data_IF_075173582256
#
_entry.id   IF_075173582256
#
_cell.length_a   1.000
_cell.length_b   1.000
_cell.length_c   1.000
_cell.angle_alpha   90.00
_cell.angle_beta   90.00
_cell.angle_gamma   90.00
#
_symmetry.space_group_name_H-M   'P 1'
#
loop_
_entity.id
_entity.type
_entity.pdbx_description
1 polymer ?
#
# COMPACT_ATOMS: atom_id res chain seq x y z
N UNK A 1 -9.78 0.28 -2.65
CA UNK A 1 -9.70 -1.09 -2.63
C UNK A 1 -9.72 -1.89 -3.86
N UNK A 2 -10.64 -1.48 -4.83
CA UNK A 2 -10.58 -2.41 -6.23
C UNK A 2 -9.41 -1.69 -6.77
N UNK A 3 -8.57 -0.81 -7.06
CA UNK A 3 -7.35 -0.71 -7.60
C UNK A 3 -6.39 -1.68 -7.07
N UNK A 4 -5.92 -1.77 -5.89
CA UNK A 4 -5.25 -2.64 -5.01
C UNK A 4 -5.21 -4.35 -5.52
N UNK A 5 -6.79 -5.17 -5.84
CA UNK A 5 -6.94 -5.58 -6.45
C UNK A 5 -6.15 -5.99 -7.83
N UNK A 6 -6.02 -5.31 -8.99
CA UNK A 6 -5.67 -5.58 -9.98
C UNK A 6 -3.94 -5.69 -9.75
N UNK A 7 -3.28 -5.12 -9.12
CA UNK A 7 -2.05 -5.24 -9.01
C UNK A 7 -1.72 -6.58 -8.17
N UNK A 8 -2.52 -6.76 -7.25
CA UNK A 8 -2.44 -8.59 -6.41
C UNK A 8 -2.82 -9.73 -8.12
N UNK A 9 -3.61 -9.36 -8.39
CA UNK A 9 -4.09 -10.35 -9.70
C UNK A 9 -2.62 -10.57 -10.84
N UNK A 10 -1.95 -9.43 -10.83
CA UNK A 10 -1.09 -9.63 -11.77
C UNK A 10 0.24 -10.41 -10.77
N UNK A 11 0.44 -10.16 -9.59
CA UNK A 11 1.52 -11.08 -9.26
C UNK A 11 1.23 -12.28 -8.60
N UNK A 12 0.34 -12.56 -8.48
CA UNK A 12 -0.37 -13.70 -8.44
C UNK A 12 -0.22 -15.11 -9.75
N UNK A 13 -0.52 -13.79 -11.16
CA UNK A 13 -0.61 -14.56 -12.06
C UNK A 13 0.70 -14.49 -12.69
N UNK A 14 1.85 -14.13 -12.92
CA UNK A 14 3.13 -14.11 -13.07
C UNK A 14 3.98 -14.96 -11.79
N UNK A 15 3.67 -15.32 -10.54
CA UNK A 15 3.74 -16.32 -9.45
C UNK A 15 3.10 -17.52 -10.24
N UNK A 16 1.87 -17.62 -10.35
CA UNK A 16 1.81 -19.10 -11.29
C UNK A 16 2.22 -19.38 -12.14
N UNK A 17 2.79 -18.64 -13.29
CA UNK A 17 3.68 -19.10 -14.34
C UNK A 17 4.99 -19.55 -14.25
N UNK A 18 5.49 -19.07 -13.22
CA UNK A 18 6.69 -20.32 -12.21
C UNK A 18 5.95 -21.47 -11.91
N UNK A 19 4.45 -21.54 -11.19
CA UNK A 19 4.22 -22.92 -11.06
C UNK A 19 4.41 -24.31 -12.60
N UNK A 20 3.55 -23.26 -13.58
CA UNK A 20 4.07 -23.92 -14.74
C UNK A 20 5.54 -24.77 -15.82
N UNK A 21 6.22 -23.96 -15.29
CA UNK A 21 7.45 -24.52 -15.52
C UNK A 21 7.43 -26.07 -15.10
N UNK A 22 6.91 -26.37 -14.28
CA UNK A 22 7.37 -28.03 -13.59
C UNK A 22 5.92 -29.30 -14.12
N UNK A 23 6.82 -30.27 -14.76
CA UNK A 23 5.48 -31.19 -15.65
C UNK A 23 4.79 -31.59 -14.89
N UNK A 24 5.13 -31.94 -13.67
CA UNK A 24 4.20 -32.59 -12.35
C UNK A 24 3.37 -31.53 -11.93
N UNK A 25 3.58 -30.06 -11.89
CA UNK A 25 2.44 -29.64 -11.57
C UNK A 25 1.44 -29.01 -12.85
N UNK A 26 1.88 -28.99 -13.99
CA UNK A 26 0.92 -29.16 -15.14
C UNK A 26 0.63 -30.54 -15.62
N UNK A 27 1.10 -31.35 -15.44
CA UNK A 27 0.09 -32.88 -15.21
C UNK A 27 -1.27 -33.01 -14.33
N UNK A 28 -0.73 -32.36 -13.12
CA UNK A 28 -1.70 -32.65 -12.06
C UNK A 28 -3.02 -31.51 -12.92
N UNK A 29 -2.63 -30.63 -12.91
CA UNK A 29 -3.62 -29.20 -13.40
C UNK A 29 -4.16 -29.25 -14.55
N UNK A 30 -4.00 -30.68 -15.53
CA UNK A 30 -4.34 -31.18 -16.56
C UNK A 30 -5.48 -32.29 -16.13
N UNK A 31 -4.96 -33.45 -15.26
CA UNK A 31 -5.76 -34.48 -14.96
C UNK A 31 -6.79 -34.84 -13.56
N UNK A 32 -6.40 -33.40 -12.88
CA UNK A 32 -7.50 -33.45 -12.17
C UNK A 32 -8.51 -32.09 -12.15
N UNK A 33 -9.75 -32.10 -11.97
CA UNK A 33 -11.06 -31.02 -12.49
C UNK A 33 -10.68 -29.67 -11.86
N UNK A 34 -9.30 -29.46 -12.09
CA UNK A 34 -9.04 -28.28 -11.43
C UNK A 34 -9.45 -26.95 -12.65
N UNK A 35 -9.53 -27.28 -13.83
CA UNK A 35 -10.08 -26.06 -14.29
C UNK A 35 -11.55 -25.66 -14.25
N UNK A 36 -12.73 -26.35 -13.19
CA UNK A 36 -13.46 -25.99 -12.09
C UNK A 36 -13.32 -24.89 -11.44
N UNK A 37 -12.12 -24.98 -10.51
CA UNK A 37 -11.54 -23.56 -9.74
C UNK A 37 -11.65 -22.95 -10.49
N UNK A 38 -10.35 -22.95 -12.21
CA UNK A 38 -10.53 -21.75 -12.74
C UNK A 38 -11.50 -21.22 -13.51
N UNK A 39 -12.69 -21.69 -13.79
CA UNK A 39 -14.04 -21.18 -14.43
C UNK A 39 -14.43 -20.60 -13.42
N UNK A 40 -14.89 -21.27 -12.22
CA UNK A 40 -15.43 -20.66 -10.33
C UNK A 40 -14.29 -19.23 -10.37
N UNK A 41 -13.69 -19.06 -10.51
CA UNK A 41 -12.59 -18.09 -10.13
C UNK A 41 -13.23 -16.83 -11.39
N UNK A 42 -12.65 -17.68 -12.41
CA UNK A 42 -13.48 -16.34 -13.60
C UNK A 42 -14.36 -16.05 -13.42
N UNK A 43 -15.49 -16.47 -13.20
CA UNK A 43 -16.93 -16.32 -12.92
C UNK A 43 -16.97 -14.86 -11.38
N UNK A 44 -16.24 -15.59 -10.35
CA UNK A 44 -15.92 -14.30 -9.53
C UNK A 44 -15.03 -12.73 -9.80
N UNK A 45 -14.08 -13.27 -10.95
CA UNK A 45 -13.73 -11.81 -11.20
C UNK A 45 -14.60 -11.32 -12.65
N UNK A 46 -15.67 -12.04 -12.77
CA UNK A 46 -15.90 -11.43 -14.48
C UNK A 46 -16.76 -10.28 -13.90
N UNK A 47 -17.71 -9.93 -12.67
CA UNK A 47 -18.04 -8.68 -12.91
C UNK A 47 -17.11 -7.36 -12.54
N UNK A 48 -15.96 -7.58 -12.19
CA UNK A 48 -14.46 -6.58 -11.94
C UNK A 48 -14.06 -6.36 -13.28
N UNK A 49 -13.86 -7.82 -14.45
CA UNK A 49 -13.61 -7.16 -16.04
C UNK A 49 -14.20 -6.49 -16.19
N UNK A 50 -15.58 -6.99 -16.36
CA UNK A 50 -16.56 -5.90 -17.43
C UNK A 50 -16.69 -4.92 -17.08
N UNK A 51 -17.08 -4.29 -15.47
CA UNK A 51 -16.79 -3.32 -15.65
C UNK A 51 -15.51 -1.86 -15.23
N UNK A 52 -13.82 -2.66 -15.59
CA UNK A 52 -12.80 -2.41 -15.86
C UNK A 52 -13.22 -1.69 -17.69
N UNK A 53 -13.79 -2.87 -17.90
CA UNK A 53 -14.03 -2.84 -19.38
C UNK A 53 -15.10 -1.87 -19.60
N UNK A 54 -16.12 -1.80 -19.25
CA UNK A 54 -16.71 -0.59 -19.34
C UNK A 54 -16.31 0.85 -19.32
N UNK A 55 -15.43 0.65 -18.19
CA UNK A 55 -14.91 2.64 -17.53
C UNK A 55 -13.68 2.83 -18.18
N UNK A 56 -13.49 1.77 -19.20
CA UNK A 56 -12.02 1.91 -20.05
C UNK A 56 -10.75 2.16 -19.65
N UNK A 57 -9.99 0.58 -18.46
CA UNK A 57 -9.52 0.09 -17.80
C UNK A 57 -9.10 1.14 -16.93
N UNK A 58 -9.80 1.62 -16.23
CA UNK A 58 -9.20 2.89 -14.73
C UNK A 58 -8.30 2.02 -14.02
N UNK A 59 -8.22 0.77 -13.73
CA UNK A 59 -6.95 -0.05 -13.37
C UNK A 59 -5.75 0.65 -13.70
N UNK A 60 -5.49 0.34 -15.13
CA UNK A 60 -4.37 0.84 -15.95
C UNK A 60 -3.90 2.23 -15.72
N UNK A 61 -4.86 3.14 -16.18
CA UNK A 61 -4.77 4.37 -16.10
C UNK A 61 -4.26 5.06 -14.77
N UNK A 62 -4.99 4.72 -13.63
CA UNK A 62 -4.19 4.73 -11.87
C UNK A 62 -2.70 4.06 -12.39
N UNK A 63 -2.48 3.14 -12.99
CA UNK A 63 -0.97 2.36 -12.69
C UNK A 63 0.03 2.74 -13.44
N UNK A 64 -0.51 3.62 -14.72
CA UNK A 64 0.61 4.47 -15.40
C UNK A 64 0.09 6.19 -14.37
N UNK A 65 -0.50 6.60 -14.27
CA UNK A 65 -0.23 7.65 -13.24
C UNK A 65 0.53 7.75 -12.14
N UNK A 66 0.72 6.20 -11.14
CA UNK A 66 1.19 6.40 -9.76
C UNK A 66 2.50 5.73 -10.51
N UNK A 67 2.82 5.62 -11.91
CA UNK A 67 4.13 5.20 -12.33
C UNK A 67 4.73 6.47 -12.79
N UNK A 68 4.26 7.07 -13.32
CA UNK A 68 4.93 8.54 -13.70
C UNK A 68 4.77 9.70 -12.55
N UNK A 69 3.82 9.70 -11.71
CA UNK A 69 4.41 10.64 -10.37
C UNK A 69 4.94 9.94 -9.21
N UNK A 70 5.15 8.45 -9.05
CA UNK A 70 5.87 8.41 -7.86
C UNK A 70 7.04 7.12 -8.22
N UNK A 71 6.75 6.67 -9.35
CA UNK A 71 7.54 5.08 -9.36
C UNK A 71 9.09 5.52 -10.18
N UNK A 72 8.34 6.15 -11.24
CA UNK A 72 9.79 6.51 -12.06
C UNK A 72 10.85 7.08 -11.70
N UNK A 73 11.04 7.79 -10.83
CA UNK A 73 12.23 8.43 -9.78
C UNK A 73 12.53 6.96 -9.44
N UNK A 74 12.11 5.72 -8.72
CA UNK A 74 12.82 5.13 -8.08
C UNK A 74 13.97 4.18 -8.52
N UNK A 75 15.08 3.79 -8.25
CA UNK A 75 15.99 3.09 -8.90
C UNK A 75 15.72 1.73 -7.79
N UNK A 76 15.99 0.79 -9.15
CA UNK A 76 16.24 -0.88 -8.65
C UNK A 76 16.90 -1.00 -7.46
N UNK A 77 18.00 -0.26 -6.83
CA UNK A 77 18.24 -0.99 -5.65
C UNK A 77 17.48 -0.12 -4.70
N UNK A 78 17.25 1.08 -4.72
CA UNK A 78 15.80 2.08 -3.67
C UNK A 78 14.83 0.80 -3.58
N UNK A 79 14.25 0.65 -4.43
CA UNK A 79 12.76 -0.70 -3.92
C UNK A 79 13.17 -1.64 -3.39
N UNK A 80 14.56 -2.79 -3.35
CA UNK A 80 14.97 -3.65 -2.51
C UNK A 80 15.73 -3.47 -1.70
N UNK A 81 16.30 -1.87 -1.63
CA UNK A 81 16.98 -1.75 -0.03
C UNK A 81 15.27 -1.67 0.95
N UNK A 82 14.20 -0.46 0.06
CA UNK A 82 13.23 -0.67 0.91
C UNK A 82 12.62 -1.45 1.45
N UNK A 83 12.80 -2.60 0.56
CA UNK A 83 12.00 -3.87 1.16
C UNK A 83 12.54 -4.61 2.77
N UNK A 84 14.18 -4.70 2.07
CA UNK A 84 14.71 -5.26 3.33
C UNK A 84 14.71 -4.57 4.42
N UNK A 85 14.85 -3.32 4.72
CA UNK A 85 14.53 -2.34 5.83
C UNK A 85 12.82 -2.31 6.52
N UNK A 86 11.84 -2.51 5.60
CA UNK A 86 10.69 -2.43 6.09
C UNK A 86 10.18 -3.73 6.35
N UNK A 87 10.79 -4.51 6.25
CA UNK A 87 10.50 -6.09 6.57
C UNK A 87 11.77 -6.57 7.33
N UNK A 88 12.37 -5.54 8.07
CA UNK A 88 13.45 -5.89 8.77
C UNK A 88 14.97 -6.48 8.53
N UNK A 89 16.00 -5.80 8.26
CA UNK A 89 16.58 -6.69 7.91
C UNK A 89 17.29 -8.10 7.74
N UNK A 90 16.95 -8.28 9.16
CA UNK A 90 17.59 -9.72 9.69
C UNK A 90 16.10 -10.71 9.27
N UNK A 91 14.80 -10.85 9.53
CA UNK A 91 14.19 -10.48 8.90
C UNK A 91 14.04 -11.42 7.22
N UNK A 92 14.65 -10.04 6.49
CA UNK A 92 14.96 -10.00 4.73
C UNK A 92 15.90 -11.48 4.40
N UNK A 93 17.39 -11.28 5.52
CA UNK A 93 18.57 -11.83 5.39
C UNK A 93 17.95 -13.65 5.57
N UNK A 94 16.65 -13.98 6.69
CA UNK A 94 16.41 -15.40 6.62
C UNK A 94 15.36 -15.82 5.63
N UNK A 95 14.46 -14.66 5.20
CA UNK A 95 13.94 -15.29 3.88
C UNK A 95 14.77 -15.88 2.42
N UNK A 96 15.70 -15.02 2.15
CA UNK A 96 16.35 -14.97 1.10
C UNK A 96 17.33 -16.31 1.23
N UNK A 97 17.70 -16.79 2.18
CA UNK A 97 18.37 -17.68 2.75
C UNK A 97 17.19 -19.10 2.49
N UNK A 98 16.18 -19.10 2.93
CA UNK A 98 15.31 -19.77 2.74
C UNK A 98 15.06 -20.41 1.11
N UNK A 99 14.69 -18.92 0.75
CA UNK A 99 14.68 -18.82 -0.43
C UNK A 99 15.26 -19.91 -1.55
N UNK A 100 17.26 -19.36 -1.55
CA UNK A 100 17.71 -20.10 -1.74
C UNK A 100 18.10 -21.29 -1.17
N UNK A 101 17.85 -21.81 -0.53
CA UNK A 101 17.69 -22.98 0.01
C UNK A 101 16.82 -24.04 -0.35
N UNK A 102 15.23 -23.57 -0.98
CA UNK A 102 14.43 -24.40 -1.39
C UNK A 102 14.62 -24.44 -2.92
N UNK A 103 15.01 -23.59 -3.39
CA UNK A 103 15.10 -23.57 -4.83
C UNK A 103 16.54 -24.21 -5.48
N UNK A 104 17.79 -24.39 -4.82
CA UNK A 104 19.10 -24.75 -5.05
C UNK A 104 19.08 -26.52 -3.83
N UNK A 105 18.75 -26.45 -2.80
CA UNK A 105 18.92 -27.54 -2.22
C UNK A 105 18.62 -28.82 -2.92
N UNK A 106 19.38 -29.52 -2.42
CA UNK A 106 18.90 -31.42 -2.34
C UNK A 106 18.18 -31.72 -1.60
N UNK A 107 18.87 -31.27 0.13
CA UNK A 107 17.56 -31.99 1.69
C UNK A 107 16.25 -31.44 1.70
N UNK A 108 15.77 -29.96 0.57
CA UNK A 108 14.66 -30.51 0.56
C UNK A 108 13.72 -30.89 -0.43
N UNK A 109 12.11 -31.35 0.08
CA UNK A 109 11.93 -32.45 -1.08
C UNK A 109 11.24 -31.92 -2.22
N UNK A 110 11.35 -32.27 -3.21
CA UNK A 110 10.98 -31.32 -4.77
C UNK A 110 9.80 -30.88 -4.97
N UNK A 111 9.12 -31.24 -4.54
CA UNK A 111 7.39 -30.43 -4.13
C UNK A 111 7.22 -29.57 -3.86
N UNK A 112 8.48 -28.80 -3.15
CA UNK A 112 8.14 -27.47 -2.81
C UNK A 112 9.05 -26.35 -3.72
N UNK A 113 10.02 -26.86 -4.36
CA UNK A 113 10.40 -26.25 -5.67
C UNK A 113 9.74 -25.53 -6.27
N UNK A 114 8.37 -25.41 -6.64
CA UNK A 114 6.98 -25.09 -7.80
C UNK A 114 6.94 -23.44 -6.59
N UNK A 115 6.47 -24.04 -5.44
CA UNK A 115 6.21 -22.72 -4.96
C UNK A 115 7.25 -22.21 -4.46
N UNK A 116 8.57 -22.13 -4.35
CA UNK A 116 9.78 -21.51 -4.30
C UNK A 116 9.95 -20.58 -5.45
N UNK A 117 9.93 -21.04 -6.85
CA UNK A 117 10.04 -20.44 -8.21
C UNK A 117 8.60 -19.90 -8.16
N UNK A 118 7.93 -19.94 -8.21
CA UNK A 118 6.45 -18.75 -7.67
C UNK A 118 6.82 -17.79 -7.56
N UNK A 119 7.30 -17.79 -6.02
CA UNK A 119 7.59 -16.83 -5.14
C UNK A 119 8.63 -15.75 -5.76
N UNK A 120 9.78 -16.52 -6.34
CA UNK A 120 10.57 -15.79 -6.80
C UNK A 120 10.27 -14.84 -8.40
N UNK A 121 9.07 -15.63 -8.86
CA UNK A 121 8.85 -15.15 -10.08
C UNK A 121 8.14 -13.36 -9.76
N UNK A 122 7.34 -13.67 -8.65
CA UNK A 122 6.82 -12.44 -8.38
C UNK A 122 7.20 -11.51 -6.88
N UNK A 123 8.52 -11.93 -6.73
CA UNK A 123 9.34 -11.06 -6.11
C UNK A 123 10.04 -10.05 -7.26
N UNK A 124 10.21 -11.11 -8.50
CA UNK A 124 11.31 -10.49 -9.24
C UNK A 124 10.22 -9.20 -10.72
N UNK A 125 9.21 -9.91 -10.32
CA UNK A 125 7.93 -9.26 -10.96
C UNK A 125 7.69 -7.15 -10.41
N UNK A 126 7.44 -8.03 -8.95
CA UNK A 126 7.51 -6.75 -8.32
C UNK A 126 8.54 -5.98 -8.12
N UNK A 127 9.57 -6.17 -8.19
CA UNK A 127 11.28 -5.68 -8.38
C UNK A 127 11.10 -4.67 -9.45
N UNK A 128 11.01 -5.57 -10.52
CA UNK A 128 10.89 -5.11 -12.03
C UNK A 128 9.70 -3.82 -12.03
N UNK A 129 8.46 -4.26 -11.56
CA UNK A 129 7.84 -3.32 -11.57
C UNK A 129 8.03 -1.72 -10.62
N UNK A 130 8.57 -1.65 -10.23
CA UNK A 130 9.04 -0.31 -8.76
C UNK A 130 8.16 -0.88 -8.00
N UNK A 131 7.30 -1.94 -7.82
CA UNK A 131 6.22 -1.92 -6.58
C UNK A 131 6.71 -1.83 -5.11
N UNK A 132 5.99 -1.05 -4.50
CA UNK A 132 5.73 -0.52 -3.07
C UNK A 132 6.28 -1.87 -1.90
N UNK A 133 7.14 -1.40 -1.15
CA UNK A 133 7.57 -2.59 -0.24
C UNK A 133 6.29 -3.50 0.20
N UNK A 134 5.44 -2.81 0.71
CA UNK A 134 3.94 -3.51 1.23
C UNK A 134 3.35 -4.47 0.28
N UNK A 135 3.90 -4.41 -0.45
CA UNK A 135 3.27 -5.21 -1.64
C UNK A 135 3.54 -7.01 -1.36
N UNK A 136 5.23 -7.09 -0.80
CA UNK A 136 5.84 -7.76 -0.31
C UNK A 136 4.96 -8.88 0.69
N UNK A 137 4.74 -8.00 1.16
CA UNK A 137 4.18 -8.81 2.65
C UNK A 137 3.47 -9.84 2.44
N UNK A 138 2.46 -10.31 1.85
CA UNK A 138 1.73 -11.26 1.62
C UNK A 138 3.04 -12.87 0.98
N UNK A 139 3.96 -12.15 0.57
CA UNK A 139 4.85 -13.01 0.21
C UNK A 139 5.82 -13.49 1.37
N UNK A 140 6.28 -12.32 2.02
CA UNK A 140 6.79 -12.74 3.59
C UNK A 140 6.03 -13.52 4.29
N UNK A 141 4.97 -13.48 4.22
CA UNK A 141 3.92 -14.29 5.46
C UNK A 141 4.27 -15.86 4.68
N UNK A 142 3.67 -16.31 3.32
CA UNK A 142 3.99 -17.14 2.47
C UNK A 142 5.21 -17.91 2.77
N UNK A 143 6.39 -17.16 3.02
CA UNK A 143 7.62 -17.89 3.55
C UNK A 143 8.28 -17.94 4.77
N UNK A 144 7.60 -17.60 5.99
CA UNK A 144 7.61 -17.43 6.86
C UNK A 144 7.55 -18.89 7.64
N UNK A 145 6.72 -19.80 7.27
CA UNK A 145 6.96 -21.12 7.83
C UNK A 145 8.28 -22.14 7.25
N UNK A 146 7.99 -21.53 5.93
CA UNK A 146 9.85 -22.39 5.67
C UNK A 146 10.92 -22.00 6.13
N UNK A 147 10.82 -20.65 6.45
CA UNK A 147 11.66 -20.57 7.47
C UNK A 147 11.91 -20.84 8.69
N UNK A 148 10.89 -21.71 9.16
CA UNK A 148 10.76 -21.96 10.43
C UNK A 148 11.44 -23.55 10.04
N UNK A 149 11.16 -24.29 9.27
CA UNK A 149 11.46 -25.34 8.91
C UNK A 149 13.00 -25.28 8.22
N UNK A 150 13.89 -24.50 7.76
CA UNK A 150 14.60 -23.83 7.17
C UNK A 150 15.45 -24.26 8.52
N UNK A 151 15.58 -23.60 9.45
CA UNK A 151 16.07 -23.38 11.07
C UNK A 151 15.85 -24.56 12.05
N UNK A 152 14.75 -25.24 12.13
CA UNK A 152 14.89 -26.64 12.75
C UNK A 152 15.53 -27.34 11.60
N UNK A 153 15.72 -27.97 10.64
CA UNK A 153 16.04 -28.93 10.25
C UNK A 153 18.07 -28.59 9.87
N UNK A 154 18.28 -27.29 9.09
CA UNK A 154 19.67 -26.65 8.71
C UNK A 154 20.78 -26.25 10.12
N UNK A 155 19.95 -25.26 10.69
CA UNK A 155 20.81 -24.76 11.59
C UNK A 155 21.12 -25.45 12.64
N UNK A 156 19.66 -26.29 13.17
CA UNK A 156 19.56 -26.52 14.80
C UNK A 156 20.14 -27.57 14.96
N UNK A 157 20.71 -28.50 14.12
CA UNK A 157 21.23 -29.59 14.40
C UNK A 157 22.97 -29.45 14.28
N UNK A 158 23.37 -28.30 13.84
CA UNK A 158 25.05 -27.81 14.03
C UNK A 158 24.94 -26.58 14.56
N UNK A 159 23.91 -25.65 14.98
CA UNK A 159 23.97 -24.23 15.54
C UNK A 159 23.28 -23.75 16.60
N UNK A 160 22.32 -24.65 17.06
CA UNK A 160 21.64 -24.38 17.83
C UNK A 160 21.59 -22.52 19.07
N UNK A 161 23.05 -22.57 19.55
CA UNK A 161 23.24 -21.03 19.73
C UNK A 161 22.73 -20.07 19.05
N UNK A 162 22.81 -20.00 17.69
CA UNK A 162 22.31 -18.94 17.10
C UNK A 162 20.44 -18.72 16.88
N UNK A 163 20.33 -19.76 17.55
CA UNK A 163 18.87 -19.28 17.83
C UNK A 163 18.34 -18.20 19.40
N UNK A 164 20.04 -17.78 20.20
CA UNK A 164 19.43 -17.24 21.14
C UNK A 164 19.68 -15.37 20.90
N UNK A 165 20.84 -15.37 19.82
CA UNK A 165 21.06 -13.56 19.44
C UNK A 165 19.90 -13.27 18.83
N UNK A 166 19.33 -15.05 18.14
CA UNK A 166 18.49 -14.15 16.83
C UNK A 166 16.97 -13.58 16.99
N UNK A 167 16.41 -14.90 18.52
CA UNK A 167 15.44 -14.87 19.11
C UNK A 167 15.31 -13.21 20.49
N UNK A 168 16.70 -13.01 20.43
CA UNK A 168 16.69 -11.73 21.30
C UNK A 168 16.96 -10.35 20.52
N UNK A 169 17.36 -10.22 19.13
CA UNK A 169 17.40 -9.52 17.86
C UNK A 169 15.44 -9.27 17.50
N UNK A 170 14.78 -10.36 17.34
CA UNK A 170 13.67 -10.31 16.87
C UNK A 170 12.85 -9.93 18.00
N UNK A 171 13.10 -9.61 19.50
CA UNK A 171 11.87 -9.81 20.76
C UNK A 171 12.76 -8.02 20.75
N UNK A 172 13.98 -7.15 20.63
CA UNK A 172 14.41 -6.11 20.53
C UNK A 172 13.38 -5.57 19.52
N UNK A 173 12.83 -5.55 18.37
CA UNK A 173 12.80 -5.27 16.95
C UNK A 173 11.01 -4.96 17.88
N UNK A 174 10.49 -6.03 18.55
CA UNK A 174 9.09 -5.70 18.89
C UNK A 174 8.99 -4.40 20.44
N UNK A 175 9.87 -3.70 20.54
CA UNK A 175 10.23 -2.94 21.37
C UNK A 175 10.19 -1.34 20.27
N UNK A 176 9.67 -1.73 19.14
CA UNK A 176 10.09 -0.26 17.99
C UNK A 176 8.54 -0.26 17.66
N UNK A 177 7.92 -1.39 18.19
CA UNK A 177 6.45 -1.50 17.16
C UNK A 177 5.50 -0.24 18.28
N UNK A 178 5.84 0.26 19.50
CA UNK A 178 5.02 1.44 20.08
C UNK A 178 5.58 2.87 19.07
N UNK A 179 6.26 3.03 18.32
CA UNK A 179 6.99 4.21 17.47
C UNK A 179 6.06 3.85 16.05
N UNK A 180 6.12 2.94 15.58
CA UNK A 180 5.37 2.09 14.39
C UNK A 180 4.03 2.16 13.84
N UNK A 181 3.56 1.95 15.44
CA UNK A 181 1.97 2.26 15.55
C UNK A 181 1.30 3.24 16.55
N UNK A 182 0.62 4.17 16.56
CA UNK A 182 0.22 5.34 17.45
C UNK A 182 -0.82 4.76 18.44
N UNK A 183 0.43 4.24 19.70
CA UNK A 183 -0.16 3.32 20.61
C UNK A 183 -0.45 4.25 21.58
N UNK A 184 0.95 5.13 22.09
CA UNK A 184 0.78 6.89 22.54
C UNK A 184 -0.03 7.96 22.33
N UNK A 185 0.08 8.31 22.92
CA UNK A 185 -0.97 9.98 22.89
C UNK A 185 0.18 10.54 21.92
N UNK A 186 -0.27 11.62 21.35
CA UNK A 186 0.66 12.66 20.64
C UNK A 186 1.43 13.09 21.60
N UNK A 187 1.24 13.61 22.72
CA UNK A 187 2.18 14.27 23.98
C UNK A 187 2.98 13.53 24.09
N UNK A 188 2.49 12.26 24.85
CA UNK A 188 3.72 11.52 24.95
C UNK A 188 4.56 11.07 24.02
N UNK A 189 4.29 10.57 22.81
CA UNK A 189 5.35 10.45 21.97
C UNK A 189 6.34 12.01 21.15
N UNK A 190 5.90 12.66 21.39
CA UNK A 190 6.34 14.28 21.09
C UNK A 190 7.60 14.35 22.52
N UNK A 191 7.40 13.92 23.80
CA UNK A 191 7.97 13.60 24.92
C UNK A 191 9.38 12.81 24.91
N UNK A 192 8.83 11.68 24.42
CA UNK A 192 9.60 10.45 24.00
C UNK A 192 10.62 10.84 23.02
N UNK A 193 10.15 11.54 21.79
CA UNK A 193 11.19 11.68 20.69
C UNK A 193 12.18 12.95 21.29
N UNK A 194 11.50 14.21 22.13
CA UNK A 194 12.07 14.98 22.14
C UNK A 194 13.09 14.61 23.47
N UNK A 195 13.30 13.28 24.35
CA UNK A 195 13.83 12.89 25.42
C UNK A 195 15.11 12.20 24.76
N UNK A 196 15.01 11.40 23.40
CA UNK A 196 15.88 10.41 23.01
C UNK A 196 16.52 10.61 21.70
N UNK A 197 16.10 12.03 20.75
CA UNK A 197 16.34 12.08 19.71
C UNK A 197 16.81 13.31 19.36
N UNK A 198 17.49 14.08 18.52
CA UNK A 198 17.68 15.44 18.71
C UNK A 198 17.03 15.55 17.66
N UNK A 199 16.27 17.03 17.66
CA UNK A 199 15.74 18.17 16.86
C UNK A 199 15.76 18.01 15.81
N UNK A 200 14.92 17.09 15.22
CA UNK A 200 15.24 17.34 13.47
C UNK A 200 14.41 18.74 13.00
N UNK A 201 15.26 20.02 12.75
CA UNK A 201 14.45 21.20 12.02
C UNK A 201 14.31 21.13 10.42
N UNK A 202 13.58 21.28 9.72
CA UNK A 202 13.98 21.44 7.90
C UNK A 202 12.74 22.65 7.98
N UNK A 203 13.42 23.72 7.41
CA UNK A 203 12.79 24.82 6.77
C UNK A 203 11.74 25.80 7.93
N UNK A 204 12.27 26.00 9.20
CA UNK A 204 11.75 26.30 10.46
C UNK A 204 11.06 25.19 11.06
N UNK A 205 10.50 24.54 10.29
CA UNK A 205 9.67 23.63 11.24
C UNK A 205 9.86 22.15 11.33
N UNK A 206 9.44 21.35 12.81
CA UNK A 206 10.65 20.61 13.28
C UNK A 206 9.65 19.42 12.70
N UNK A 207 10.20 18.43 12.06
CA UNK A 207 10.18 17.00 11.54
C UNK A 207 10.14 16.09 12.57
N UNK A 208 8.82 15.76 12.99
CA UNK A 208 9.03 14.30 14.22
C UNK A 208 9.06 12.95 12.91
N UNK A 209 10.02 11.77 13.14
CA UNK A 209 9.73 10.98 12.75
C UNK A 209 8.48 10.05 13.09
N UNK A 210 8.00 9.43 12.31
CA UNK A 210 6.77 8.62 12.36
C UNK A 210 5.63 9.26 12.35
N UNK A 211 4.98 9.71 10.89
CA UNK A 211 3.92 10.46 10.78
C UNK A 211 2.26 10.16 11.10
N UNK A 212 2.14 8.79 11.31
CA UNK A 212 1.01 8.05 11.85
C UNK A 212 0.51 8.93 13.18
N UNK A 213 1.84 8.76 14.07
CA UNK A 213 1.43 10.24 15.23
C UNK A 213 0.82 11.48 15.29
N UNK A 214 1.64 11.84 13.94
CA UNK A 214 1.14 13.18 13.46
C UNK A 214 -0.34 13.39 12.57
N UNK A 215 -0.68 12.09 11.80
CA UNK A 215 -1.30 12.26 10.84
C UNK A 215 -2.73 12.26 11.70
N UNK A 216 -3.41 12.42 13.27
CA UNK A 216 -4.44 12.29 13.78
C UNK A 216 -4.64 13.47 13.85
N UNK A 217 -3.88 14.34 14.48
CA UNK A 217 -4.17 15.33 14.87
C UNK A 217 -4.13 16.85 14.01
N UNK A 218 -3.11 16.26 12.67
CA UNK A 218 -3.19 16.94 12.02
C UNK A 218 -4.68 17.11 10.88
N UNK A 219 -5.34 15.71 10.87
CA UNK A 219 -6.43 15.36 10.48
C UNK A 219 -7.61 16.51 10.90
N UNK A 220 -7.46 16.67 12.37
CA UNK A 220 -8.17 17.39 13.48
C UNK A 220 -8.74 18.75 13.15
N UNK A 221 -7.08 19.39 13.13
CA UNK A 221 -6.71 20.78 12.77
C UNK A 221 -7.36 21.46 11.37
N UNK A 222 -6.98 20.26 10.58
CA UNK A 222 -7.33 20.67 8.97
C UNK A 222 -8.85 20.06 8.56
N UNK A 223 -9.81 19.47 9.95
CA UNK A 223 -11.16 19.92 9.77
C UNK A 223 -11.55 21.41 10.55
N UNK A 224 -10.87 21.42 11.50
CA UNK A 224 -11.55 22.52 12.07
C UNK A 224 -11.26 23.70 11.28
N UNK A 225 -10.40 24.61 10.49
CA UNK A 225 -9.60 25.27 9.64
C UNK A 225 -11.07 25.23 8.61
N UNK A 226 -11.06 23.74 7.56
CA UNK A 226 -12.12 23.69 6.62
C UNK A 226 -13.84 23.97 7.38
N UNK A 227 -13.95 23.81 8.52
CA UNK A 227 -15.07 23.89 8.94
C UNK A 227 -15.34 25.38 8.86
N UNK A 228 -14.31 26.23 9.39
CA UNK A 228 -13.99 27.60 9.89
C UNK A 228 -14.54 28.56 8.39
N UNK A 229 -13.65 27.75 7.36
CA UNK A 229 -13.70 28.65 6.05
C UNK A 229 -14.61 27.82 5.53
N UNK A 230 -15.64 27.02 5.94
CA UNK A 230 -17.13 26.22 5.19
C UNK A 230 -18.06 27.70 5.88
N UNK A 231 -18.56 27.60 7.00
CA UNK A 231 -19.06 28.35 7.95
C UNK A 231 -19.21 29.81 7.65
N UNK A 232 -18.11 30.36 7.17
CA UNK A 232 -17.59 31.87 6.82
C UNK A 232 -18.45 31.75 5.72
N UNK A 233 -18.98 31.04 4.08
CA UNK A 233 -19.77 31.09 3.10
C UNK A 233 -21.29 31.88 3.43
N UNK A 234 -21.67 32.45 2.23
CA UNK A 234 -23.24 32.87 2.38
C UNK A 234 -24.01 31.95 2.52
N UNK A 235 -24.77 31.54 2.83
CA UNK A 235 -26.26 30.43 3.00
C UNK A 235 -26.19 29.76 1.66
N UNK A 236 -26.37 30.80 0.75
CA UNK A 236 -26.70 30.60 -0.64
C UNK A 236 -25.49 29.36 -1.12
N UNK A 237 -24.00 30.18 -0.68
CA UNK A 237 -23.40 29.46 -1.47
C UNK A 237 -23.11 28.23 -0.51
N UNK A 238 -22.87 28.08 0.85
CA UNK A 238 -23.07 26.56 1.79
C UNK A 238 -23.69 25.56 1.32
N UNK A 239 -24.91 26.19 0.47
CA UNK A 239 -26.11 24.94 -0.17
C UNK A 239 -25.73 24.07 -0.97
N UNK A 240 -24.94 24.86 -2.04
CA UNK A 240 -24.32 24.53 -3.26
C UNK A 240 -22.61 24.05 -3.25
N UNK A 241 -22.15 24.12 -2.38
CA UNK A 241 -21.01 23.79 -2.05
C UNK A 241 -20.23 22.61 -2.42
N UNK A 242 -18.91 22.28 -2.76
CA UNK A 242 -18.17 21.00 -3.13
C UNK A 242 -16.81 20.81 -2.31
N UNK A 243 -16.50 20.47 -1.18
CA UNK A 243 -15.67 20.44 -0.65
C UNK A 243 -14.10 19.37 -2.01
N UNK A 244 -13.59 20.46 -2.44
CA UNK A 244 -12.32 19.39 -3.02
C UNK A 244 -11.16 19.02 -2.44
N UNK A 245 -10.74 17.45 -2.38
CA UNK A 245 -9.35 17.36 -1.58
C UNK A 245 -8.57 16.73 -3.09
N UNK A 246 -7.02 17.35 -3.24
CA UNK A 246 -6.03 16.96 -4.01
C UNK A 246 -6.03 15.70 -3.34
N UNK A 247 -6.05 14.84 -3.02
CA UNK A 247 -5.81 13.45 -2.77
C UNK A 247 -6.90 12.73 -2.25
N UNK A 248 -6.91 11.74 -2.53
CA UNK A 248 -7.99 10.72 -1.52
C UNK A 248 -8.06 10.44 -0.30
N UNK A 249 -6.95 10.60 -0.04
CA UNK A 249 -6.85 10.23 1.45
C UNK A 249 -7.39 11.77 2.07
N UNK A 250 -7.21 13.12 1.56
CA UNK A 250 -8.14 14.43 2.26
C UNK A 250 -9.78 14.26 1.69
N UNK A 251 -10.27 13.82 0.59
CA UNK A 251 -11.26 13.46 0.32
C UNK A 251 -12.19 12.32 1.47
N UNK A 252 -11.46 11.21 1.85
CA UNK A 252 -11.29 10.34 2.90
C UNK A 252 -11.89 10.94 3.91
N UNK A 253 -10.64 11.18 4.61
CA UNK A 253 -10.72 12.09 5.83
C UNK A 253 -11.56 12.95 5.95
N UNK A 254 -12.44 13.99 5.11
CA UNK A 254 -13.34 14.48 5.21
C UNK A 254 -15.25 13.79 4.99
N UNK A 255 -15.22 12.97 4.03
CA UNK A 255 -16.17 12.00 4.17
C UNK A 255 -16.00 10.93 5.67
N UNK A 256 -15.20 10.91 6.62
CA UNK A 256 -15.10 10.04 7.26
C UNK A 256 -15.56 10.90 8.69
N UNK A 257 -15.09 12.64 8.73
CA UNK A 257 -15.54 13.47 9.93
C UNK A 257 -16.53 14.50 9.28
N UNK A 258 -16.87 14.31 8.43
CA UNK A 258 -18.21 15.38 8.38
C UNK A 258 -19.24 15.60 8.88
N UNK A 259 -19.57 14.37 9.35
CA UNK A 259 -20.91 14.32 10.35
C UNK A 259 -20.85 14.94 11.69
N UNK A 260 -19.23 14.99 12.25
CA UNK A 260 -18.37 15.78 13.32
C UNK A 260 -18.59 17.28 13.16
N UNK A 261 -18.36 17.85 11.94
CA UNK A 261 -17.56 19.03 11.76
C UNK A 261 -18.80 19.60 10.68
N UNK A 262 -19.55 19.10 10.40
CA UNK A 262 -21.17 19.66 9.95
C UNK A 262 -20.32 20.29 8.12
N UNK A 263 -19.61 19.26 7.50
CA UNK A 263 -19.10 19.94 5.97
C UNK A 263 -19.88 18.63 5.20
N UNK A 264 -20.16 19.64 3.81
CA UNK A 264 -20.36 18.85 2.95
C UNK A 264 -19.74 17.32 2.32
N UNK A 265 -20.34 16.83 1.14
CA UNK A 265 -19.02 15.72 1.00
C UNK A 265 -18.35 16.31 0.13
N UNK A 266 -17.50 15.37 0.13
CA UNK A 266 -16.17 15.61 -0.54
C UNK A 266 -15.91 14.66 -1.41
N UNK A 267 -14.68 15.26 -2.51
CA UNK A 267 -14.64 15.13 -3.72
C UNK A 267 -13.01 14.92 -3.95
N UNK A 268 -12.58 14.09 -4.96
CA UNK A 268 -11.48 14.23 -5.83
C UNK A 268 -11.09 13.42 -7.07
N UNK A 269 -10.37 14.27 -7.27
CA UNK A 269 -9.91 13.29 -8.99
C UNK A 269 -9.01 11.77 -9.01
N UNK A 270 -9.18 10.96 -7.85
CA UNK A 270 -8.53 9.92 -7.91
C UNK A 270 -9.07 8.96 -7.20
N UNK A 271 -9.13 8.08 -7.94
CA UNK A 271 -9.74 6.69 -7.59
C UNK A 271 -11.37 6.70 -7.45
N UNK A 272 -12.09 5.56 -6.60
CA UNK A 272 -13.18 5.42 -6.71
C UNK A 272 -13.82 7.35 -6.28
N UNK A 273 -13.59 8.27 -5.69
CA UNK A 273 -13.98 9.43 -5.53
C UNK A 273 -14.62 10.09 -6.84
N UNK A 274 -13.64 9.93 -7.96
CA UNK A 274 -13.53 10.64 -9.59
C UNK A 274 -15.32 10.04 -9.59
N UNK A 275 -15.48 8.51 -9.69
CA UNK A 275 -16.58 7.81 -9.93
C UNK A 275 -18.07 8.44 -9.23
N UNK A 276 -18.37 8.97 -8.07
CA UNK A 276 -18.52 9.62 -6.82
C UNK A 276 -18.78 11.06 -7.47
N UNK A 277 -18.49 11.70 -8.11
CA UNK A 277 -18.84 12.98 -8.27
C UNK A 277 -19.71 13.27 -8.89
N UNK A 278 -20.66 14.20 -8.46
CA UNK A 278 -21.89 15.42 -8.91
C UNK A 278 -21.77 15.67 -10.51
N UNK A 279 -21.63 14.52 -11.30
CA UNK A 279 -21.58 14.87 -12.73
C UNK A 279 -22.71 15.45 -13.05
N UNK A 280 -22.58 16.75 -14.13
CA UNK A 280 -23.26 17.12 -14.70
C UNK A 280 -24.42 18.64 -13.53
N UNK A 281 -24.08 18.88 -12.69
CA UNK A 281 -24.55 19.82 -11.77
C UNK A 281 -22.98 20.34 -10.96
N UNK A 282 -22.70 21.54 -12.23
CA UNK A 282 -21.94 22.36 -11.45
C UNK A 282 -21.35 22.80 -10.20
N UNK A 283 -21.21 23.02 -9.21
CA UNK A 283 -20.88 23.33 -7.69
C UNK A 283 -20.77 24.78 -7.95
N UNK A 284 -21.84 25.81 -7.45
CA UNK A 284 -21.43 27.10 -7.01
C UNK A 284 -20.21 27.97 -6.45
N UNK A 285 -19.84 26.98 -5.77
CA UNK A 285 -18.34 27.05 -4.94
C UNK A 285 -17.85 26.24 -4.47
N UNK A 286 -16.57 25.97 -4.58
CA UNK A 286 -15.52 24.69 -4.23
C UNK A 286 -14.62 25.94 -3.23
N UNK A 287 -14.46 24.69 -1.85
CA UNK A 287 -13.45 24.78 -1.19
C UNK A 287 -12.21 23.69 -1.43
N UNK A 288 -11.15 24.26 -1.79
CA UNK A 288 -10.35 23.35 -1.69
C UNK A 288 -9.10 23.25 -0.84
N UNK A 289 -8.53 21.77 -0.30
CA UNK A 289 -7.83 21.64 0.32
C UNK A 289 -6.51 21.60 -0.44
N UNK A 290 -5.81 22.60 -0.71
CA UNK A 290 -4.44 22.33 -1.51
C UNK A 290 -2.96 22.55 -0.82
N UNK A 291 -1.85 21.48 -1.27
CA UNK A 291 -0.66 21.98 -1.08
C UNK A 291 0.16 22.74 -1.92
N UNK A 292 0.28 23.99 -0.86
CA UNK A 292 1.19 25.21 -1.77
C UNK A 292 0.75 25.89 -3.04
N UNK A 293 0.62 26.72 -3.65
CA UNK A 293 0.33 27.98 -4.42
C UNK A 293 -0.03 26.80 -5.31
N UNK A 294 -1.12 25.85 -5.50
CA UNK A 294 -1.54 25.07 -6.79
C UNK A 294 -2.51 26.00 -7.19
N UNK A 295 -2.12 26.77 -8.31
CA UNK A 295 -2.35 27.86 -8.78
C UNK A 295 -4.24 28.07 -9.33
N UNK A 296 -4.68 28.59 -8.84
CA UNK A 296 -6.31 29.07 -8.83
C UNK A 296 -6.87 28.69 -10.58
N UNK A 297 -5.87 28.93 -11.61
CA UNK A 297 -5.31 28.70 -13.12
C UNK A 297 -6.14 26.88 -13.09
N UNK A 298 -5.51 26.02 -12.54
CA UNK A 298 -5.82 24.44 -12.33
C UNK A 298 -6.95 24.59 -11.90
N UNK A 299 -7.55 25.11 -11.02
CA UNK A 299 -9.04 24.91 -10.65
C UNK A 299 -9.78 24.98 -11.71
N UNK A 300 -9.60 26.28 -12.30
CA UNK A 300 -10.37 27.11 -13.06
C UNK A 300 -10.37 25.83 -14.20
N UNK A 301 -9.36 25.25 -14.92
CA UNK A 301 -9.43 24.41 -16.01
C UNK A 301 -9.82 23.05 -15.59
N UNK A 302 -9.51 22.60 -14.21
CA UNK A 302 -9.73 21.13 -14.10
C UNK A 302 -11.64 21.10 -13.51
N UNK A 303 -12.23 22.19 -13.27
CA UNK A 303 -14.30 22.00 -12.89
C UNK A 303 -14.48 22.59 -14.50
N UNK A 304 -13.42 23.53 -15.37
CA UNK A 304 -14.38 23.67 -16.46
C UNK A 304 -14.39 21.89 -17.26
N UNK A 305 -13.45 21.15 -17.48
CA UNK A 305 -13.51 20.16 -17.92
C UNK A 305 -14.25 18.53 -17.20
N UNK A 306 -14.48 19.02 -15.84
CA UNK A 306 -14.87 17.57 -15.06
C UNK A 306 -16.58 18.07 -15.13
N UNK A 307 -17.08 18.96 -15.47
CA UNK A 307 -18.86 19.57 -15.37
C UNK A 307 -19.32 19.65 -16.48
N UNK A 308 -18.51 19.94 -17.32
CA UNK A 308 -19.05 19.70 -18.61
C UNK A 308 -19.11 18.22 -19.12
#
# INVERSE_FOLDING_TARGET
>A
LKSLGSCRCAVFLVGSLGLLLFRNIRKALIAAKYWQFIVVSLLILLPNMVWQYVDGFPALHMFNRLYLTQLDDLTFIEVVSGIFLDINAITSIMLISTLIFIVGGQKMKHHYRPLATSILFSVLFLAYSKGKAYYFFPIVLTLLPFVGVFFERIIMPQRRWLLYPLGFILLLGTMLIPFGLPIYSYAHYVDIIHKYLPKNVKNGKEILPMQEYITKQKWESTMQELQSVYDSLPANEQSNCLIWGKHYSQAGAIELMKSTYRLPNAFCYHGSFYSWAPFGQMPKTVVAICYNDTSEKFFILFLKKSFR
#
